data_IF_826087632876
#
_entry.id   IF_826087632876
#
_cell.length_a   1.000
_cell.length_b   1.000
_cell.length_c   1.000
_cell.angle_alpha   90.00
_cell.angle_beta   90.00
_cell.angle_gamma   90.00
#
_symmetry.space_group_name_H-M   'P 1'
#
loop_
_entity.id
_entity.type
_entity.pdbx_description
1 polymer ?
#
# COMPACT_ATOMS: atom_id res chain seq x y z
N UNK A 1 8.46 8.81 -14.49
CA UNK A 1 7.56 8.42 -15.67
C UNK A 1 6.41 7.79 -15.21
N UNK A 2 5.13 7.62 -15.71
CA UNK A 2 4.05 6.97 -15.31
C UNK A 2 3.65 6.93 -14.00
N UNK A 3 3.76 7.87 -13.12
CA UNK A 3 3.36 7.62 -11.60
C UNK A 3 2.59 9.08 -11.89
N UNK A 4 1.76 8.85 -10.85
CA UNK A 4 0.94 10.42 -10.97
C UNK A 4 0.73 10.39 -9.17
N UNK A 5 1.18 11.47 -8.55
CA UNK A 5 1.33 11.79 -6.82
C UNK A 5 -0.49 12.70 -7.15
N UNK A 6 -1.08 12.71 -6.23
CA UNK A 6 -2.26 13.11 -5.63
C UNK A 6 -2.28 13.64 -4.34
N UNK A 7 -2.55 14.85 -3.70
CA UNK A 7 -2.14 15.38 -2.70
C UNK A 7 -3.81 15.98 -2.67
N UNK A 8 -4.96 15.06 -1.50
CA UNK A 8 -6.03 16.28 -1.04
C UNK A 8 -6.11 16.85 0.02
N UNK A 9 -5.93 17.65 0.04
CA UNK A 9 -6.30 18.59 1.60
C UNK A 9 -7.75 19.23 2.03
N UNK A 10 -7.74 18.65 3.18
CA UNK A 10 -9.33 19.41 4.00
C UNK A 10 -8.79 20.62 4.77
N UNK A 11 -7.53 20.91 5.28
CA UNK A 11 -8.09 21.49 6.11
C UNK A 11 -6.17 22.31 6.82
N UNK A 12 -5.71 22.70 5.75
CA UNK A 12 -4.08 23.47 5.61
C UNK A 12 -4.05 24.48 7.33
N UNK A 13 -4.55 24.80 8.19
CA UNK A 13 -4.15 25.47 8.93
C UNK A 13 -3.14 25.18 10.06
N UNK A 14 -2.93 24.13 10.62
CA UNK A 14 -1.78 23.44 11.64
C UNK A 14 -1.91 22.46 10.61
N UNK A 15 -0.49 21.83 10.13
CA UNK A 15 -0.57 20.30 9.83
C UNK A 15 -0.02 19.54 10.67
N UNK A 16 -0.31 18.04 10.81
CA UNK A 16 0.13 17.45 11.96
C UNK A 16 2.20 17.43 11.43
N UNK A 17 3.01 16.96 12.18
CA UNK A 17 3.78 16.45 11.37
C UNK A 17 3.71 15.12 11.27
N UNK A 18 3.56 14.76 10.08
CA UNK A 18 3.42 13.30 9.58
C UNK A 18 4.99 12.44 9.45
N UNK A 19 5.01 11.46 9.43
CA UNK A 19 6.18 10.40 9.25
C UNK A 19 6.36 10.96 7.71
N UNK A 20 7.35 10.88 7.22
CA UNK A 20 7.67 11.08 5.85
C UNK A 20 8.62 9.85 5.58
N UNK A 21 8.31 9.02 4.29
CA UNK A 21 9.45 8.05 3.98
C UNK A 21 10.19 8.90 2.77
N UNK A 22 11.80 8.51 2.56
CA UNK A 22 12.19 8.98 1.47
C UNK A 22 12.01 8.55 0.38
N UNK A 23 11.42 9.21 -0.27
CA UNK A 23 10.65 8.63 -2.03
C UNK A 23 12.11 8.72 -2.98
N UNK A 24 12.22 7.79 -4.19
CA UNK A 24 13.52 8.82 -4.94
C UNK A 24 12.45 9.16 -6.18
N UNK A 25 11.98 10.62 -6.09
CA UNK A 25 11.86 11.02 -7.02
C UNK A 25 12.37 11.41 -8.10
N UNK A 26 11.90 11.33 -9.75
CA UNK A 26 12.63 11.96 -10.98
C UNK A 26 12.02 13.62 -10.83
N UNK A 27 12.93 14.58 -11.86
CA UNK A 27 12.83 15.56 -11.94
C UNK A 27 11.99 15.19 -12.93
N UNK A 28 10.78 15.12 -13.68
CA UNK A 28 9.51 15.33 -14.65
C UNK A 28 8.73 16.55 -14.88
N UNK A 29 8.77 16.44 -15.96
CA UNK A 29 7.91 17.46 -16.72
C UNK A 29 6.92 16.69 -17.03
N UNK A 30 5.48 17.12 -16.63
CA UNK A 30 4.36 17.20 -17.11
C UNK A 30 3.75 17.16 -18.18
N UNK A 31 3.22 16.86 -19.07
CA UNK A 31 2.35 17.51 -20.51
C UNK A 31 0.68 17.75 -19.34
N UNK A 32 0.64 19.15 -19.57
CA UNK A 32 -0.73 19.77 -19.35
C UNK A 32 -1.18 19.89 -20.27
N UNK A 33 -2.42 19.81 -20.51
CA UNK A 33 -3.45 20.18 -21.41
C UNK A 33 -4.50 20.77 -20.67
N UNK A 34 -5.92 21.17 -21.46
CA UNK A 34 -6.98 21.35 -21.19
C UNK A 34 -8.13 21.53 -22.42
N UNK A 35 -9.23 21.05 -22.51
CA UNK A 35 -10.37 21.68 -23.27
C UNK A 35 -11.56 22.43 -22.41
N UNK A 36 -12.77 22.04 -23.12
CA UNK A 36 -13.99 22.90 -22.23
C UNK A 36 -14.21 22.27 -21.47
N UNK A 37 -14.22 20.79 -20.86
CA UNK A 37 -14.84 19.99 -20.39
C UNK A 37 -13.76 19.69 -19.45
N UNK A 38 -12.38 19.35 -19.69
CA UNK A 38 -11.49 18.48 -18.31
C UNK A 38 -10.18 19.33 -19.04
N UNK A 39 -9.47 18.78 -17.43
CA UNK A 39 -7.52 19.62 -17.80
C UNK A 39 -7.39 17.96 -17.29
N UNK A 40 -6.19 18.44 -18.08
CA UNK A 40 -5.23 16.92 -18.38
C UNK A 40 -3.97 16.64 -17.83
N UNK A 41 -3.02 15.88 -16.99
CA UNK A 41 -1.92 16.10 -16.36
C UNK A 41 -1.67 14.39 -16.82
N UNK A 42 -0.08 14.61 -17.53
CA UNK A 42 0.14 13.60 -18.16
C UNK A 42 1.58 13.22 -18.09
N UNK A 43 2.16 12.02 -17.48
CA UNK A 43 3.40 11.59 -16.92
C UNK A 43 4.30 10.57 -17.88
N UNK A 44 4.50 10.42 -18.86
CA UNK A 44 4.83 9.11 -19.34
C UNK A 44 3.43 8.65 -20.30
N UNK A 45 3.22 7.56 -20.27
CA UNK A 45 1.72 7.08 -20.66
C UNK A 45 0.58 7.37 -19.94
N UNK A 46 0.67 7.76 -18.19
CA UNK A 46 -0.19 7.37 -17.85
C UNK A 46 -0.82 9.44 -17.54
N UNK A 47 -2.21 9.26 -17.84
CA UNK A 47 -2.91 10.53 -17.66
C UNK A 47 -4.10 10.41 -16.74
N UNK A 48 -3.93 11.72 -15.74
CA UNK A 48 -4.99 12.26 -15.25
C UNK A 48 -5.58 12.85 -15.69
N UNK A 49 -7.02 13.03 -15.91
CA UNK A 49 -8.32 13.73 -16.74
C UNK A 49 -9.05 13.78 -15.68
N UNK A 50 -8.85 15.39 -15.54
CA UNK A 50 -9.99 16.01 -14.34
C UNK A 50 -11.25 16.70 -14.50
N UNK A 51 -12.42 16.53 -14.44
CA UNK A 51 -13.35 16.99 -14.67
C UNK A 51 -13.53 18.53 -14.28
N UNK A 52 -13.92 19.43 -15.40
CA UNK A 52 -14.01 21.11 -15.07
C UNK A 52 -15.18 21.52 -14.59
N UNK A 53 -16.61 20.87 -14.78
CA UNK A 53 -17.61 21.14 -14.10
C UNK A 53 -18.65 19.63 -13.86
N UNK A 54 -19.63 19.63 -13.11
CA UNK A 54 -20.38 18.78 -13.35
C UNK A 54 -20.15 18.07 -11.58
N UNK A 55 -20.25 16.46 -11.66
CA UNK A 55 -19.57 16.01 -10.49
C UNK A 55 -18.30 15.83 -10.47
N UNK A 56 -17.97 15.75 -10.18
CA UNK A 56 -16.37 15.43 -9.41
C UNK A 56 -15.99 13.98 -9.94
N UNK A 57 -14.94 14.03 -11.36
CA UNK A 57 -14.40 13.15 -11.23
C UNK A 57 -13.12 13.33 -12.16
N UNK A 58 -12.02 12.15 -11.40
CA UNK A 58 -11.04 12.09 -12.04
C UNK A 58 -10.24 10.43 -12.42
N UNK A 59 -10.33 10.44 -13.46
CA UNK A 59 -9.82 9.74 -14.63
C UNK A 59 -8.95 9.13 -14.83
N UNK A 60 -7.99 8.08 -13.81
CA UNK A 60 -6.75 7.71 -14.54
C UNK A 60 -6.34 6.96 -15.84
N UNK A 61 -5.92 7.66 -16.64
CA UNK A 61 -6.44 6.40 -17.95
C UNK A 61 -4.77 6.76 -19.12
N UNK A 62 -4.89 5.33 -19.75
CA UNK A 62 -3.64 5.57 -20.76
C UNK A 62 -4.35 5.30 -22.31
N UNK A 63 -3.78 6.08 -23.34
CA UNK A 63 -4.60 6.38 -24.29
C UNK A 63 -6.32 6.84 -23.88
N UNK A 64 -7.13 6.09 -24.68
CA UNK A 64 -8.44 6.27 -24.43
C UNK A 64 -8.99 4.64 -23.41
N UNK A 65 -8.16 4.30 -22.41
CA UNK A 65 -8.34 3.07 -21.87
C UNK A 65 -8.36 4.13 -20.27
N UNK A 66 -9.37 3.81 -19.83
CA UNK A 66 -9.85 3.97 -18.39
C UNK A 66 -8.96 2.81 -17.34
N UNK A 67 -8.24 3.05 -16.58
CA UNK A 67 -7.87 1.95 -15.43
C UNK A 67 -8.60 2.49 -14.54
N UNK A 68 -8.62 3.64 -13.84
CA UNK A 68 -9.79 3.24 -12.71
C UNK A 68 -10.22 4.90 -12.63
N UNK A 69 -10.95 5.09 -11.70
CA UNK A 69 -11.58 6.73 -11.52
C UNK A 69 -11.63 6.81 -9.83
N UNK A 70 -11.69 8.01 -9.37
CA UNK A 70 -11.94 8.53 -8.47
C UNK A 70 -13.03 9.62 -8.86
N UNK A 71 -14.26 9.15 -8.17
CA UNK A 71 -16.00 9.37 -9.25
C UNK A 71 -16.59 10.32 -7.66
N UNK A 72 -18.06 10.63 -8.34
CA UNK A 72 -18.33 11.66 -7.25
C UNK A 72 -18.51 10.77 -6.12
N UNK A 73 -18.02 11.50 -5.15
CA UNK A 73 -18.41 11.31 -3.54
C UNK A 73 -17.33 9.85 -3.41
N UNK A 74 -15.85 9.90 -4.34
CA UNK A 74 -15.19 9.19 -4.02
C UNK A 74 -14.19 9.61 -2.84
N UNK A 75 -13.42 10.91 -2.42
CA UNK A 75 -13.24 11.46 -1.75
C UNK A 75 -14.28 11.93 -0.41
N UNK A 76 -13.73 11.86 0.81
CA UNK A 76 -14.19 11.69 1.68
C UNK A 76 -13.69 12.72 3.11
N UNK A 77 -13.99 13.15 3.77
CA UNK A 77 -13.68 13.42 5.56
C UNK A 77 -14.65 13.08 6.06
N UNK A 78 -14.25 12.24 7.15
CA UNK A 78 -15.18 11.98 8.67
C UNK A 78 -14.74 12.47 9.77
N UNK A 79 -15.53 12.71 10.60
CA UNK A 79 -15.29 13.38 12.01
C UNK A 79 -15.40 12.19 12.85
N UNK A 80 -14.56 11.97 13.38
CA UNK A 80 -15.21 10.70 15.07
C UNK A 80 -15.03 11.97 16.21
N UNK A 81 -16.74 11.85 16.87
CA UNK A 81 -16.55 12.72 18.14
C UNK A 81 -16.06 12.20 18.65
N UNK A 82 -15.38 12.85 20.23
CA UNK A 82 -14.47 11.91 21.15
C UNK A 82 -15.75 11.99 22.48
N UNK A 83 -17.14 12.79 21.91
CA UNK A 83 -17.76 12.86 22.83
C UNK A 83 -17.43 14.21 24.52
N UNK A 84 -16.48 14.33 24.01
CA UNK A 84 -15.91 15.69 25.08
C UNK A 84 -16.73 16.75 24.63
N UNK A 85 -17.68 17.39 25.57
CA UNK A 85 -18.14 18.59 25.05
C UNK A 85 -17.04 19.91 24.91
N UNK A 86 -16.91 20.39 24.02
CA UNK A 86 -16.24 21.60 23.55
C UNK A 86 -17.24 22.72 22.81
N UNK A 87 -16.93 23.90 22.84
CA UNK A 87 -18.08 25.11 23.11
C UNK A 87 -17.60 26.02 22.03
N UNK A 88 -16.43 25.29 21.52
CA UNK A 88 -16.12 26.27 20.23
C UNK A 88 -15.23 25.38 19.04
N UNK A 89 -15.41 24.67 18.61
CA UNK A 89 -14.98 23.77 17.66
C UNK A 89 -15.25 22.54 17.72
N UNK A 90 -15.18 21.51 16.51
CA UNK A 90 -15.55 20.46 16.90
C UNK A 90 -14.17 19.56 17.14
N UNK A 91 -14.42 19.24 17.91
CA UNK A 91 -13.03 17.99 18.93
C UNK A 91 -13.53 16.37 18.30
N UNK A 92 -12.64 16.26 17.87
CA UNK A 92 -12.32 14.63 17.14
C UNK A 92 -11.44 14.35 16.56
N UNK A 93 -11.35 13.38 16.17
CA UNK A 93 -10.36 12.20 15.13
C UNK A 93 -10.95 12.80 14.01
N UNK A 94 -10.04 13.55 13.17
CA UNK A 94 -10.32 13.61 11.50
C UNK A 94 -10.03 12.10 10.35
N UNK A 95 -10.33 12.21 9.74
CA UNK A 95 -10.31 10.64 9.18
C UNK A 95 -10.49 11.30 6.97
N UNK A 96 -9.51 11.25 6.43
CA UNK A 96 -9.59 11.14 5.27
C UNK A 96 -9.77 10.13 4.51
N UNK A 97 -10.44 10.08 3.42
CA UNK A 97 -10.67 8.77 2.43
C UNK A 97 -10.87 9.00 0.97
N UNK A 98 -10.27 8.05 0.51
CA UNK A 98 -10.87 7.80 -1.13
C UNK A 98 -11.11 6.57 -1.48
N UNK A 99 -11.83 6.64 -2.66
CA UNK A 99 -12.37 5.26 -3.27
C UNK A 99 -11.81 5.19 -4.78
N UNK A 100 -11.49 4.66 -5.57
CA UNK A 100 -11.05 4.00 -6.55
C UNK A 100 -11.70 3.15 -7.17
N UNK A 101 -12.40 3.71 -8.17
CA UNK A 101 -13.04 2.39 -9.09
C UNK A 101 -12.10 1.42 -9.45
N UNK A 102 -13.18 0.13 -9.83
CA UNK A 102 -12.87 -1.35 -9.97
C UNK A 102 -13.49 -1.64 -11.19
N UNK A 103 -13.04 -2.49 -12.37
CA UNK A 103 -13.64 -3.00 -13.17
C UNK A 103 -14.12 -4.23 -12.86
N UNK A 104 -14.98 -4.82 -13.66
CA UNK A 104 -15.72 -5.66 -13.76
C UNK A 104 -14.49 -6.77 -13.99
N UNK A 105 -14.26 -8.01 -13.24
CA UNK A 105 -12.82 -8.99 -13.28
C UNK A 105 -11.83 -8.60 -12.71
N UNK A 106 -11.69 -7.60 -12.29
CA UNK A 106 -10.34 -6.72 -12.20
C UNK A 106 -10.20 -7.31 -10.13
N UNK A 107 -8.86 -7.79 -9.88
CA UNK A 107 -8.67 -8.37 -8.84
C UNK A 107 -7.00 -7.87 -8.63
N UNK A 108 -7.41 -7.13 -7.30
CA UNK A 108 -6.34 -6.39 -6.75
C UNK A 108 -5.34 -7.56 -5.37
N UNK A 109 -4.33 -6.82 -5.25
CA UNK A 109 -3.00 -7.72 -4.75
C UNK A 109 -2.03 -7.31 -3.90
N UNK A 110 -1.55 -7.44 -3.04
CA UNK A 110 -0.30 -6.94 -2.32
C UNK A 110 -0.70 -6.73 -1.15
N UNK A 111 -0.90 -5.30 -0.43
CA UNK A 111 -0.95 -5.16 1.04
C UNK A 111 -0.38 -5.28 1.94
N UNK A 112 1.25 -6.07 1.92
CA UNK A 112 1.73 -6.52 2.59
C UNK A 112 2.14 -8.30 2.88
N UNK A 113 2.68 -8.80 3.99
CA UNK A 113 2.56 -10.03 4.10
C UNK A 113 1.24 -10.47 5.31
N UNK A 114 0.89 -11.73 4.71
CA UNK A 114 -0.89 -12.09 4.84
C UNK A 114 -1.21 -13.36 4.95
N UNK A 115 -1.61 -13.75 6.08
CA UNK A 115 -1.96 -14.83 6.06
C UNK A 115 -3.27 -15.71 5.13
N UNK A 116 -3.85 -14.82 4.68
CA UNK A 116 -4.71 -14.47 3.78
C UNK A 116 -4.83 -15.23 1.88
N UNK A 117 -5.90 -14.86 1.46
CA UNK A 117 -5.69 -14.89 -0.09
C UNK A 117 -4.76 -14.00 -0.81
N UNK A 118 -4.32 -14.29 -1.84
CA UNK A 118 -3.65 -13.09 -2.40
C UNK A 118 -4.59 -12.26 -3.19
N UNK A 119 -5.72 -12.64 -3.59
CA UNK A 119 -6.50 -12.07 -4.68
C UNK A 119 -7.22 -11.11 -3.14
N UNK A 120 -7.40 -10.23 -2.91
CA UNK A 120 -7.96 -9.05 -1.54
C UNK A 120 -9.21 -8.54 -1.90
N UNK A 121 -10.15 -8.39 -3.29
CA UNK A 121 -11.25 -7.98 -3.01
C UNK A 121 -11.99 -9.25 -2.01
N UNK A 122 -12.89 -8.59 -1.39
CA UNK A 122 -13.69 -8.69 -0.76
C UNK A 122 -12.75 -8.74 1.16
N UNK A 123 -11.83 -8.54 1.13
CA UNK A 123 -11.16 -8.30 2.56
C UNK A 123 -11.16 -6.73 2.89
N UNK A 124 -10.97 -6.53 4.09
CA UNK A 124 -10.54 -5.29 4.69
C UNK A 124 -9.62 -5.40 5.70
N UNK A 125 -8.28 -4.52 4.84
CA UNK A 125 -6.98 -4.80 5.36
C UNK A 125 -6.62 -3.71 6.25
N UNK A 126 -6.89 -3.85 7.73
CA UNK A 126 -5.65 -2.40 9.02
C UNK A 126 -3.95 -2.58 8.55
N UNK A 127 -4.12 -1.74 8.15
CA UNK A 127 -2.08 -1.78 8.04
C UNK A 127 -1.45 -1.26 9.70
N UNK A 128 -1.26 -1.96 10.31
CA UNK A 128 -0.69 -1.86 11.74
C UNK A 128 0.66 -2.78 12.21
N UNK A 129 1.33 -2.81 12.17
CA UNK A 129 2.40 -3.61 12.64
C UNK A 129 2.27 -4.14 13.86
N UNK A 130 2.10 -5.78 14.00
CA UNK A 130 1.85 -6.37 15.14
C UNK A 130 2.03 -8.03 14.65
N UNK A 131 2.58 -8.52 15.88
CA UNK A 131 2.97 -10.12 16.00
C UNK A 131 1.43 -10.75 15.65
N UNK A 132 1.67 -11.00 14.30
CA UNK A 132 0.27 -12.12 13.41
C UNK A 132 0.58 -12.85 13.99
N UNK A 133 1.44 -13.90 14.57
CA UNK A 133 1.40 -15.40 14.86
C UNK A 133 1.25 -16.18 13.44
N UNK A 134 0.58 -17.07 13.33
CA UNK A 134 0.44 -17.58 12.16
C UNK A 134 -0.60 -18.03 11.33
N UNK A 135 -1.61 -17.46 11.75
CA UNK A 135 -3.15 -17.59 11.11
C UNK A 135 -4.15 -16.24 11.94
N UNK A 136 -3.76 -15.23 11.75
CA UNK A 136 -4.38 -13.88 11.79
C UNK A 136 -4.43 -12.69 10.99
N UNK A 137 -5.32 -11.90 11.44
CA UNK A 137 -5.41 -10.80 10.81
C UNK A 137 -4.30 -9.82 10.19
N UNK A 138 -2.99 -9.84 11.62
CA UNK A 138 -2.13 -9.07 12.06
C UNK A 138 -1.03 -9.34 11.24
N UNK A 139 -0.09 -8.80 11.04
CA UNK A 139 0.97 -8.89 10.07
C UNK A 139 2.47 -7.55 10.39
N UNK A 140 3.52 -8.80 10.69
CA UNK A 140 4.87 -7.66 10.45
C UNK A 140 5.07 -6.15 9.76
N UNK A 141 4.68 -7.29 8.38
CA UNK A 141 4.91 -6.18 7.30
C UNK A 141 3.73 -5.62 6.02
N UNK A 142 3.00 -4.30 7.12
CA UNK A 142 2.61 -3.40 6.64
C UNK A 142 2.87 -3.00 5.23
N UNK A 143 2.37 -2.69 3.87
CA UNK A 143 2.89 -2.47 2.78
C UNK A 143 1.57 -1.39 2.44
N UNK A 144 1.13 -0.28 2.40
CA UNK A 144 0.10 0.37 1.82
C UNK A 144 -0.06 0.31 0.33
N UNK A 145 0.74 -0.50 -0.34
CA UNK A 145 0.48 -0.85 -1.90
C UNK A 145 -0.07 -1.67 -2.40
N UNK A 146 -1.09 -1.66 -3.14
CA UNK A 146 -1.88 -2.49 -4.10
C UNK A 146 -1.51 -2.43 -5.26
N UNK A 147 -1.75 -3.44 -6.33
CA UNK A 147 -1.46 -3.74 -7.75
C UNK A 147 -2.89 -4.01 -7.94
N UNK A 148 -3.26 -4.24 -9.76
CA UNK A 148 -4.46 -4.52 -10.61
C UNK A 148 -4.14 -5.72 -11.50
N UNK A 149 -4.81 -6.35 -11.45
CA UNK A 149 -4.25 -7.24 -12.94
C UNK A 149 -4.48 -6.67 -14.27
N UNK A 150 -4.79 -5.21 -14.27
CA UNK A 150 -4.99 -4.18 -15.11
C UNK A 150 -3.48 -3.54 -15.42
N UNK A 151 -2.75 -3.40 -14.36
CA UNK A 151 -1.55 -3.33 -14.40
C UNK A 151 -1.25 -2.18 -14.17
N UNK A 152 -1.67 -1.71 -12.91
CA UNK A 152 -1.55 -0.11 -12.38
C UNK A 152 -1.64 -0.48 -11.07
N UNK A 153 -1.33 -0.04 -10.16
CA UNK A 153 -1.01 0.07 -8.44
C UNK A 153 -1.05 1.41 -8.17
N UNK A 154 -1.47 1.18 -6.61
CA UNK A 154 -1.66 2.42 -5.48
C UNK A 154 -0.97 2.21 -4.30
N UNK A 155 -0.12 3.19 -4.69
CA UNK A 155 0.53 3.43 -2.89
C UNK A 155 -0.15 4.59 -2.02
N UNK A 156 -0.45 4.39 -0.82
CA UNK A 156 -1.07 5.20 -0.16
C UNK A 156 0.54 5.90 0.85
N UNK A 157 0.77 6.83 0.91
CA UNK A 157 2.02 7.68 1.49
C UNK A 157 1.67 8.08 2.83
N UNK A 158 1.29 6.88 3.74
CA UNK A 158 1.23 7.49 5.11
C UNK A 158 1.56 6.18 5.94
N UNK A 159 2.69 6.82 7.50
CA UNK A 159 2.99 5.92 8.02
C UNK A 159 2.26 5.56 9.25
N UNK A 160 1.07 6.02 9.42
CA UNK A 160 -0.08 5.60 10.64
C UNK A 160 -0.61 4.22 9.88
N UNK A 161 -1.72 3.86 10.81
CA UNK A 161 -2.96 2.98 10.53
C UNK A 161 -3.43 3.72 9.06
N UNK A 162 -3.56 3.08 8.12
CA UNK A 162 -4.56 2.91 7.07
C UNK A 162 -5.19 1.54 6.75
N UNK A 163 -6.58 2.04 6.80
CA UNK A 163 -7.75 0.46 6.00
C UNK A 163 -7.52 0.80 4.74
N UNK A 164 -7.69 -0.42 4.46
CA UNK A 164 -8.66 -0.83 2.66
C UNK A 164 -9.91 -1.93 3.17
N UNK A 165 -10.72 -1.04 2.80
CA UNK A 165 -11.75 -1.57 2.31
C UNK A 165 -11.84 -2.68 0.69
N UNK A 166 -11.57 -3.25 0.62
CA UNK A 166 -11.44 -3.91 -1.12
C UNK A 166 -12.87 -5.09 -1.61
N UNK A 167 -13.31 -3.93 -1.97
CA UNK A 167 -14.80 -4.60 -2.45
C UNK A 167 -15.35 -4.84 -1.72
N UNK A 168 -15.45 -4.43 -0.44
CA UNK A 168 -16.31 -4.53 1.02
C UNK A 168 -16.86 -3.50 1.39
N UNK A 169 -16.77 -2.15 1.51
CA UNK A 169 -18.29 -1.67 1.44
C UNK A 169 -19.01 -1.02 -0.15
N UNK A 170 -18.02 -1.23 -0.92
CA UNK A 170 -18.98 -1.48 -2.14
C UNK A 170 -17.76 -2.45 -3.58
N UNK A 171 -18.77 -2.94 -4.43
CA UNK A 171 -18.04 -4.56 -4.84
C UNK A 171 -17.13 -3.78 -6.03
N UNK A 172 -17.53 -2.50 -6.46
CA UNK A 172 -16.81 -2.06 -7.71
C UNK A 172 -15.50 -0.89 -7.44
N UNK A 173 -15.18 -1.17 -5.86
CA UNK A 173 -14.05 0.07 -6.09
C UNK A 173 -13.47 -0.59 -4.45
N UNK A 174 -11.78 -0.18 -4.04
CA UNK A 174 -11.17 0.01 -3.47
C UNK A 174 -11.48 1.27 -2.75
N UNK A 175 -11.64 1.56 -1.44
CA UNK A 175 -11.68 2.47 -0.94
C UNK A 175 -10.53 2.43 0.05
N UNK A 176 -9.56 3.56 0.72
CA UNK A 176 -8.75 3.59 1.22
C UNK A 176 -8.30 5.00 2.31
N UNK A 177 -8.53 4.76 3.95
CA UNK A 177 -8.67 5.67 4.62
C UNK A 177 -7.84 5.73 5.98
N UNK A 178 -7.63 7.16 6.30
CA UNK A 178 -6.54 6.95 7.17
C UNK A 178 -6.87 8.47 8.26
N UNK A 179 -6.11 8.21 9.50
CA UNK A 179 -6.29 9.57 10.70
C UNK A 179 -5.51 11.37 9.42
N UNK A 180 -5.90 12.40 9.55
CA UNK A 180 -5.35 13.36 9.26
C UNK A 180 -6.81 13.70 8.73
N UNK A 181 -5.81 14.69 8.06
CA UNK A 181 -6.85 16.40 6.84
C UNK A 181 -6.08 16.72 6.01
N UNK A 182 -4.97 15.37 5.91
CA UNK A 182 -4.51 15.44 4.11
C UNK A 182 -4.15 13.90 4.01
N UNK A 183 -5.02 13.60 2.60
CA UNK A 183 -4.56 12.30 1.58
C UNK A 183 -3.60 12.30 1.07
N UNK A 184 -2.76 11.51 1.13
CA UNK A 184 -1.60 11.22 -0.29
C UNK A 184 -1.46 10.06 -1.09
N UNK A 185 -1.75 9.96 -2.10
CA UNK A 185 -1.58 8.44 -2.49
C UNK A 185 -0.35 8.96 -4.26
N UNK A 186 0.12 7.79 -4.48
CA UNK A 186 0.76 7.88 -5.88
C UNK A 186 -0.50 6.67 -6.61
N UNK A 187 -0.92 7.23 -7.76
CA UNK A 187 -1.39 5.97 -8.94
C UNK A 187 -0.14 5.57 -9.88
N UNK A 188 0.40 4.76 -10.45
CA UNK A 188 1.37 4.09 -10.93
C UNK A 188 1.05 3.12 -11.59
N UNK A 189 1.40 3.49 -12.99
CA UNK A 189 1.24 2.45 -14.37
C UNK A 189 2.14 1.77 -14.63
N UNK A 190 2.16 0.53 -14.90
CA UNK A 190 3.18 -0.02 -15.84
C UNK A 190 3.15 -1.03 -16.44
N UNK A 191 1.67 -1.42 -16.73
CA UNK A 191 1.09 -2.27 -18.17
C UNK A 191 0.73 -3.21 -17.74
N UNK A 192 1.62 -3.98 -17.36
CA UNK A 192 1.95 -5.33 -16.45
C UNK A 192 2.16 -5.37 -15.01
N UNK A 193 1.92 -5.94 -13.87
CA UNK A 193 1.81 -6.24 -12.35
C UNK A 193 3.39 -6.37 -12.49
N UNK A 194 4.23 -6.78 -12.97
CA UNK A 194 5.34 -6.68 -12.75
C UNK A 194 6.30 -5.68 -13.25
N UNK A 195 5.89 -5.20 -14.18
CA UNK A 195 6.73 -3.37 -14.37
C UNK A 195 5.76 -2.62 -13.44
N UNK A 196 4.40 -2.59 -13.12
CA UNK A 196 3.89 -1.71 -12.00
C UNK A 196 4.85 -1.76 -10.72
N UNK A 197 5.29 -3.21 -10.25
CA UNK A 197 6.67 -3.49 -9.15
C UNK A 197 7.63 -3.04 -9.52
N UNK A 198 7.95 -3.43 -10.63
CA UNK A 198 9.07 -2.22 -10.70
C UNK A 198 9.71 -0.91 -10.75
N UNK A 199 8.25 -0.05 -11.15
CA UNK A 199 8.16 1.32 -11.01
C UNK A 199 7.93 1.55 -9.53
N UNK A 200 7.01 0.82 -8.77
CA UNK A 200 6.97 0.84 -7.64
C UNK A 200 8.20 0.85 -6.67
N UNK A 201 8.77 0.11 -6.84
CA UNK A 201 10.40 0.06 -6.54
C UNK A 201 11.75 0.75 -6.77
N UNK A 202 11.08 1.08 -7.61
CA UNK A 202 12.01 2.67 -8.40
C UNK A 202 11.79 3.81 -7.34
N UNK A 203 10.45 3.96 -7.03
CA UNK A 203 9.88 4.83 -6.11
C UNK A 203 10.36 4.47 -4.63
N UNK A 204 10.38 3.26 -4.11
CA UNK A 204 10.27 3.80 -2.99
C UNK A 204 11.66 3.29 -2.24
N UNK A 205 12.36 2.63 -3.33
CA UNK A 205 13.71 1.07 -2.81
C UNK A 205 14.09 0.53 -3.50
N UNK A 206 14.85 0.00 -4.74
CA UNK A 206 15.11 -1.52 -5.00
C UNK A 206 15.77 -2.47 -3.53
N UNK A 207 15.09 -3.87 -3.17
CA UNK A 207 15.38 -4.29 -2.93
C UNK A 207 16.81 -5.42 -2.83
N UNK A 208 17.59 -5.63 -1.85
CA UNK A 208 18.80 -5.90 -1.93
C UNK A 208 18.96 -7.21 -3.02
N UNK A 209 20.06 -6.82 -3.88
CA UNK A 209 20.75 -8.83 -3.94
C UNK A 209 21.03 -9.47 -2.92
N UNK A 210 20.50 -10.30 -2.60
CA UNK A 210 21.34 -11.02 -1.55
C UNK A 210 21.39 -12.61 -2.49
N UNK A 211 22.83 -12.96 -1.12
CA UNK A 211 22.87 -13.89 -2.04
C UNK A 211 22.03 -15.31 -1.74
N UNK A 212 22.47 -16.31 -2.83
CA UNK A 212 21.64 -17.59 -3.04
C UNK A 212 21.41 -18.43 -1.71
N UNK A 213 22.49 -18.33 -1.10
CA UNK A 213 21.85 -19.86 0.26
C UNK A 213 20.76 -18.93 1.11
N UNK A 214 20.73 -17.37 0.96
CA UNK A 214 19.86 -17.05 2.14
C UNK A 214 18.42 -17.35 1.57
N UNK A 215 17.87 -17.91 0.08
CA UNK A 215 16.66 -18.28 -0.17
C UNK A 215 16.45 -20.14 0.58
N UNK A 216 17.67 -20.64 1.11
CA UNK A 216 17.82 -21.85 1.31
C UNK A 216 17.16 -22.14 3.00
N UNK A 217 17.38 -23.41 3.00
CA UNK A 217 16.19 -23.65 4.84
C UNK A 217 17.21 -23.00 5.69
N UNK A 218 16.07 -21.87 6.30
CA UNK A 218 16.29 -21.18 7.73
C UNK A 218 16.17 -22.33 8.97
N UNK A 219 16.94 -22.23 10.08
CA UNK A 219 16.42 -23.36 10.82
C UNK A 219 16.26 -22.32 12.26
N UNK A 220 15.38 -22.50 13.38
CA UNK A 220 15.77 -21.75 14.47
C UNK A 220 14.92 -23.03 15.17
N UNK A 221 15.38 -23.08 16.35
CA UNK A 221 14.76 -23.82 17.67
C UNK A 221 13.70 -22.99 18.54
N UNK A 222 13.38 -21.88 18.18
CA UNK A 222 12.91 -20.38 18.72
C UNK A 222 13.16 -20.45 20.33
N UNK A 223 12.34 -20.48 20.98
CA UNK A 223 12.72 -20.39 23.02
C UNK A 223 11.92 -21.98 23.26
N UNK A 224 12.39 -22.94 22.84
CA UNK A 224 12.00 -24.11 22.79
C UNK A 224 13.59 -25.05 23.56
N UNK A 225 14.57 -24.46 23.18
CA UNK A 225 15.83 -24.59 23.68
C UNK A 225 16.81 -24.34 24.04
N UNK A 226 17.90 -24.37 24.67
CA UNK A 226 18.27 -23.35 24.84
C UNK A 226 19.71 -23.58 23.56
N UNK A 227 19.90 -22.10 23.91
CA UNK A 227 21.20 -21.75 22.36
C UNK A 227 22.50 -21.78 22.83
N UNK A 228 22.95 -23.24 23.49
CA UNK A 228 24.44 -23.34 24.00
C UNK A 228 25.20 -23.84 22.59
N UNK A 229 26.63 -23.89 22.26
CA UNK A 229 26.92 -24.40 21.15
C UNK A 229 26.98 -26.36 21.06
N UNK A 230 26.74 -26.72 22.23
CA UNK A 230 26.21 -28.28 22.23
C UNK A 230 25.26 -28.61 21.34
N UNK A 231 24.14 -28.10 21.77
CA UNK A 231 22.69 -28.00 21.59
C UNK A 231 22.43 -27.46 19.89
N UNK A 232 23.39 -26.30 19.83
CA UNK A 232 22.82 -25.50 18.35
C UNK A 232 23.63 -26.70 17.36
N UNK A 233 25.11 -27.15 17.41
CA UNK A 233 26.02 -28.17 17.11
C UNK A 233 24.77 -29.32 16.93
N UNK A 234 24.06 -29.93 17.95
CA UNK A 234 23.60 -31.15 17.94
C UNK A 234 22.45 -31.31 16.51
N UNK A 235 21.87 -29.91 16.68
CA UNK A 235 20.73 -29.32 15.80
C UNK A 235 21.52 -29.42 14.08
N UNK A 236 22.22 -28.76 13.85
CA UNK A 236 23.28 -28.95 12.54
C UNK A 236 23.65 -30.01 11.82
N UNK A 237 24.47 -30.79 13.18
CA UNK A 237 25.04 -32.17 12.44
C UNK A 237 23.75 -33.18 12.28
N UNK A 238 22.69 -33.40 13.15
CA UNK A 238 21.63 -34.05 12.79
C UNK A 238 20.98 -33.19 11.74
N UNK A 239 21.11 -32.46 11.03
CA UNK A 239 20.32 -31.75 9.54
C UNK A 239 21.20 -32.51 8.76
N UNK A 240 22.35 -32.41 8.86
CA UNK A 240 23.51 -33.14 7.92
C UNK A 240 23.56 -34.97 7.80
N UNK A 241 23.53 -35.44 8.90
CA UNK A 241 22.85 -36.63 9.31
C UNK A 241 21.94 -37.37 8.42
N UNK A 242 21.02 -36.38 8.14
CA UNK A 242 19.61 -37.13 7.48
C UNK A 242 19.81 -36.16 6.28
N UNK A 243 20.94 -35.74 5.33
CA UNK A 243 20.80 -35.10 4.11
C UNK A 243 19.87 -34.30 3.92
N UNK A 244 19.67 -33.17 4.82
CA UNK A 244 18.64 -32.03 4.95
C UNK A 244 19.26 -31.18 4.40
N UNK A 245 19.60 -30.12 3.57
CA UNK A 245 20.21 -29.27 3.61
C UNK A 245 19.74 -27.68 4.04
N UNK A 246 20.73 -27.80 4.80
CA UNK A 246 20.30 -26.46 6.07
C UNK A 246 21.65 -25.00 5.29
N UNK A 247 21.18 -24.15 5.18
CA UNK A 247 21.32 -22.67 4.97
C UNK A 247 21.95 -22.01 5.83
N UNK A 248 21.58 -22.14 6.83
CA UNK A 248 21.25 -20.79 8.00
C UNK A 248 20.90 -21.22 9.43
N UNK A 249 21.37 -21.82 10.49
CA UNK A 249 20.94 -21.66 12.18
C UNK A 249 20.99 -20.45 12.57
N UNK A 250 19.88 -19.56 13.02
CA UNK A 250 19.91 -18.57 13.99
C UNK A 250 18.88 -18.68 14.83
N UNK A 251 19.66 -17.75 15.71
CA UNK A 251 18.77 -17.55 17.10
C UNK A 251 17.72 -16.85 17.01
N UNK A 252 16.72 -17.12 17.41
CA UNK A 252 15.84 -16.70 17.88
C UNK A 252 14.62 -16.60 18.93
N UNK A 253 13.96 -15.62 19.63
CA UNK A 253 14.04 -15.51 20.60
C UNK A 253 15.05 -15.63 22.22
N UNK A 254 16.56 -15.44 21.48
CA UNK A 254 17.27 -15.72 22.60
C UNK A 254 17.49 -14.52 23.58
#
# INVERSE_FOLDING_TARGET
RNIIRVQVTHFAGTPRKDTKFTMYEEDVTPEIREDDDYAYFTSGDLTARVSKGGNWAVDYMVGDRILTTSGWRGMGRALKKDGTPCSLLPHGTSYMSESLQLDVGECVYGLGERFGAYVKNGQTVDMWNADGGTASELAYKNIPFYMTNRGYGVLVENASDVSFEVATEKVERVQFSHEGETMVYDVIYGGTPKDTLDLYTALTGRPALVPAWSFGLWLSTSFTTNYDEQTTSSFINGMAERDIPLSVFHFDCY
#
